data_IF_534605380012
#
_entry.id   IF_534605380012
#
_cell.length_a   1.000
_cell.length_b   1.000
_cell.length_c   1.000
_cell.angle_alpha   90.00
_cell.angle_beta   90.00
_cell.angle_gamma   90.00
#
_symmetry.space_group_name_H-M   'P 1'
#
loop_
_entity.id
_entity.type
_entity.pdbx_description
1 polymer ?
#
# COMPACT_ATOMS: atom_id res chain seq x y z
N UNK A 1 38.53 -2.73 26.34
CA UNK A 1 37.38 -1.86 26.91
C UNK A 1 36.53 -2.07 25.76
N UNK A 2 35.47 -2.72 26.10
CA UNK A 2 34.47 -3.00 25.16
C UNK A 2 33.14 -2.83 25.94
N UNK A 3 32.68 -1.18 25.53
CA UNK A 3 31.37 -0.74 25.54
C UNK A 3 30.75 -0.37 24.92
N UNK A 4 30.13 -2.05 24.58
CA UNK A 4 29.18 -2.70 24.03
C UNK A 4 27.65 -2.51 24.53
N UNK A 5 27.11 -1.15 25.24
CA UNK A 5 25.52 -1.09 25.27
C UNK A 5 25.14 -0.21 24.91
N UNK A 6 24.66 -0.53 23.69
CA UNK A 6 23.72 0.38 22.61
C UNK A 6 22.71 -0.33 23.21
N UNK A 7 21.81 0.20 23.70
CA UNK A 7 20.03 -0.43 23.80
C UNK A 7 19.95 0.44 23.06
N UNK A 8 18.39 -0.35 22.38
CA UNK A 8 18.21 0.13 21.02
C UNK A 8 17.55 1.36 21.11
N UNK A 9 17.36 1.75 20.06
CA UNK A 9 16.81 2.98 19.64
C UNK A 9 15.68 3.12 20.54
N UNK A 10 14.95 3.96 21.02
CA UNK A 10 13.81 3.89 21.73
C UNK A 10 12.73 4.26 20.90
N UNK A 11 11.79 3.39 20.95
CA UNK A 11 10.75 3.12 19.56
C UNK A 11 9.93 4.53 19.19
N UNK A 12 9.26 4.99 18.33
CA UNK A 12 8.20 5.77 18.65
C UNK A 12 6.78 5.60 18.82
N UNK A 13 7.05 6.75 19.90
CA UNK A 13 5.65 6.60 20.53
C UNK A 13 4.81 6.67 19.97
N UNK A 14 3.56 6.25 19.18
CA UNK A 14 2.90 6.29 18.62
C UNK A 14 0.94 7.03 19.21
N UNK A 15 1.21 6.61 20.30
CA UNK A 15 0.13 7.31 21.30
C UNK A 15 -0.81 5.87 21.45
N UNK A 16 -0.83 5.01 20.88
CA UNK A 16 -1.98 3.95 20.75
C UNK A 16 -1.62 2.97 22.24
N UNK A 17 -2.76 3.07 23.08
CA UNK A 17 -2.72 2.34 24.54
C UNK A 17 -4.16 1.64 24.78
N UNK A 18 -3.75 0.38 25.42
CA UNK A 18 -5.21 -0.24 25.93
C UNK A 18 -6.16 0.54 26.72
N UNK A 19 -7.35 0.22 26.60
CA UNK A 19 -8.43 0.53 27.36
C UNK A 19 -8.90 -0.26 28.66
N UNK A 20 -7.50 -0.56 29.56
CA UNK A 20 -7.23 -1.60 30.50
C UNK A 20 -7.14 -0.71 31.59
N UNK A 21 -7.75 -0.73 32.89
CA UNK A 21 -7.65 -0.57 33.93
C UNK A 21 -6.82 -1.21 34.89
N UNK A 22 -5.82 -0.85 35.28
CA UNK A 22 -4.51 -1.43 36.23
C UNK A 22 -4.92 -0.70 37.43
N UNK A 23 -5.52 -0.03 38.08
CA UNK A 23 -5.77 0.45 39.53
C UNK A 23 -5.48 -0.87 40.01
N UNK A 24 -6.50 -1.88 39.82
CA UNK A 24 -6.20 -3.33 40.68
C UNK A 24 -4.95 -3.79 41.22
N UNK A 25 -3.87 -3.62 40.52
CA UNK A 25 -2.48 -4.40 40.80
C UNK A 25 -1.77 -4.79 41.98
N UNK A 26 -1.35 -5.77 42.23
CA UNK A 26 -0.58 -5.67 43.63
C UNK A 26 1.02 -5.00 43.19
N UNK A 27 1.93 -4.47 44.07
CA UNK A 27 2.95 -4.05 43.90
C UNK A 27 3.74 -4.52 43.49
N UNK A 28 4.91 -4.69 42.52
CA UNK A 28 5.52 -5.57 42.10
C UNK A 28 4.99 -6.70 40.59
N UNK A 29 3.45 -6.63 40.59
CA UNK A 29 2.89 -7.07 39.49
C UNK A 29 3.37 -6.98 38.47
N UNK A 30 4.10 -7.86 37.27
CA UNK A 30 4.11 -7.41 36.33
C UNK A 30 2.99 -7.92 35.43
N UNK A 31 2.28 -7.77 34.45
CA UNK A 31 1.35 -7.94 33.30
C UNK A 31 1.97 -8.11 31.77
N UNK A 32 1.16 -8.80 31.28
CA UNK A 32 0.92 -8.56 29.82
C UNK A 32 -0.21 -8.21 29.12
N UNK A 33 -0.38 -7.38 28.41
CA UNK A 33 -1.23 -6.98 27.53
C UNK A 33 -0.68 -7.67 26.33
N UNK A 34 -1.89 -8.13 25.27
CA UNK A 34 -1.52 -8.68 24.23
C UNK A 34 -3.34 -8.40 23.05
N UNK A 35 -3.08 -7.25 22.51
CA UNK A 35 -4.93 -6.54 22.29
C UNK A 35 -4.15 -5.73 20.95
N UNK A 36 -5.47 -5.53 20.37
CA UNK A 36 -5.95 -4.76 19.00
C UNK A 36 -4.81 -3.02 18.86
N UNK A 37 -4.61 -2.85 19.81
CA UNK A 37 -3.47 -1.16 20.41
C UNK A 37 -1.76 -2.41 20.63
N UNK A 38 -1.75 -3.27 20.75
CA UNK A 38 -0.13 -3.49 20.30
C UNK A 38 -0.10 -4.77 21.81
N UNK A 39 1.28 -4.79 22.41
CA UNK A 39 1.89 -5.97 23.17
C UNK A 39 2.23 -4.86 24.22
N UNK A 40 1.91 -4.74 25.44
CA UNK A 40 2.28 -3.82 26.27
C UNK A 40 3.00 -4.25 27.57
N UNK A 41 3.93 -4.04 28.37
CA UNK A 41 4.09 -4.64 29.72
C UNK A 41 3.71 -3.64 31.11
N UNK A 42 2.73 -4.25 31.49
CA UNK A 42 2.71 -3.27 32.37
C UNK A 42 3.56 -3.32 34.34
N UNK A 43 4.31 -2.83 34.69
CA UNK A 43 5.10 -3.33 35.86
C UNK A 43 5.32 -1.63 36.54
N UNK A 44 5.07 -1.94 37.73
CA UNK A 44 5.46 -0.60 38.82
C UNK A 44 4.45 0.43 38.59
N UNK A 45 3.16 0.63 37.87
CA UNK A 45 2.37 1.75 37.77
C UNK A 45 2.69 1.92 36.17
N UNK A 46 3.89 1.39 35.58
CA UNK A 46 4.15 2.04 33.97
C UNK A 46 4.01 1.21 33.05
N UNK A 47 3.40 1.81 31.95
CA UNK A 47 2.76 0.72 30.78
C UNK A 47 3.98 1.34 29.46
N UNK A 48 4.60 0.12 29.35
CA UNK A 48 5.49 0.48 28.22
C UNK A 48 5.39 -0.81 26.81
N UNK A 49 5.05 0.33 26.01
CA UNK A 49 4.83 -0.79 24.57
C UNK A 49 6.10 -2.14 23.80
N UNK A 50 6.03 -3.39 23.91
CA UNK A 50 6.93 -3.99 23.59
C UNK A 50 6.64 -3.65 21.93
N UNK A 51 5.38 -3.99 21.50
CA UNK A 51 4.93 -3.40 19.97
C UNK A 51 4.08 -3.08 19.86
N UNK A 52 3.72 -1.49 19.33
CA UNK A 52 2.43 -1.21 18.70
C UNK A 52 1.75 -1.39 17.90
N UNK A 53 0.41 -1.24 17.08
CA UNK A 53 -0.53 -1.84 16.46
C UNK A 53 -0.02 -1.42 14.68
N UNK A 54 0.76 -0.79 14.78
CA UNK A 54 1.83 0.08 13.75
C UNK A 54 3.15 -1.52 13.27
N UNK A 55 3.43 -1.61 14.72
CA UNK A 55 4.43 -2.73 14.17
C UNK A 55 3.85 -3.80 14.40
N UNK A 56 2.77 -4.38 14.69
CA UNK A 56 1.80 -5.48 14.30
C UNK A 56 1.71 -5.71 12.65
N UNK A 57 0.80 -4.55 12.42
CA UNK A 57 0.67 -4.41 11.13
C UNK A 57 1.73 -4.52 10.32
N UNK A 58 2.81 -4.13 10.83
CA UNK A 58 3.75 -4.26 9.35
C UNK A 58 4.50 -5.84 9.86
N UNK A 59 4.83 -6.38 11.07
CA UNK A 59 4.91 -8.07 11.30
C UNK A 59 4.22 -8.71 9.99
N UNK A 60 2.85 -8.50 10.60
CA UNK A 60 1.89 -9.42 9.46
C UNK A 60 1.68 -9.17 8.09
N UNK A 61 2.15 -7.96 7.41
CA UNK A 61 2.29 -8.10 6.32
C UNK A 61 3.42 -8.67 5.62
N UNK A 62 4.61 -8.79 6.47
CA UNK A 62 5.79 -8.90 6.38
C UNK A 62 5.42 -10.60 5.89
N UNK A 63 4.98 -11.24 6.95
CA UNK A 63 4.95 -12.72 7.00
C UNK A 63 3.79 -13.19 5.74
N UNK A 64 2.55 -12.49 5.72
CA UNK A 64 1.63 -13.26 5.06
C UNK A 64 0.72 -11.06 4.23
N UNK A 65 1.20 -11.14 3.42
CA UNK A 65 0.68 -9.89 2.66
C UNK A 65 -0.84 -9.72 2.55
N UNK A 66 -1.55 -10.70 2.76
CA UNK A 66 -2.98 -11.27 2.56
C UNK A 66 -3.55 -11.25 4.30
N UNK A 67 -2.83 -11.37 5.27
CA UNK A 67 -2.77 -10.86 6.78
C UNK A 67 -3.11 -9.17 6.79
N UNK A 68 -3.14 -8.59 6.08
CA UNK A 68 -3.13 -7.00 6.50
C UNK A 68 -4.44 -6.37 7.00
N UNK A 69 -5.53 -7.26 7.01
CA UNK A 69 -6.94 -6.54 7.59
C UNK A 69 -6.72 -7.65 8.97
N UNK A 70 -6.41 -8.61 9.46
CA UNK A 70 -6.05 -8.71 11.20
C UNK A 70 -5.67 -7.55 12.03
N UNK A 71 -5.05 -6.69 11.74
CA UNK A 71 -4.11 -5.56 12.12
C UNK A 71 -4.48 -3.93 11.42
N UNK A 72 -5.81 -3.57 11.36
CA UNK A 72 -6.64 -2.65 10.73
C UNK A 72 -6.64 -1.67 11.65
N UNK A 73 -6.22 -1.97 12.95
CA UNK A 73 -5.63 -0.65 13.95
C UNK A 73 -4.79 -0.17 13.53
N UNK A 74 -3.31 -1.13 12.80
CA UNK A 74 -2.33 -0.22 12.92
C UNK A 74 -2.25 0.44 11.38
N UNK A 75 -2.82 -0.28 10.43
CA UNK A 75 -3.16 0.34 8.97
C UNK A 75 -4.15 1.53 9.11
N UNK A 76 -5.68 1.66 10.16
CA UNK A 76 -6.05 2.84 9.79
C UNK A 76 -5.07 4.22 10.43
N UNK A 77 -4.25 4.00 11.26
CA UNK A 77 -3.74 4.64 11.80
C UNK A 77 -2.09 5.17 10.92
N UNK A 78 -1.97 4.24 10.17
CA UNK A 78 -0.66 4.97 9.06
C UNK A 78 -1.50 5.56 7.66
N UNK A 79 -2.22 5.32 7.84
CA UNK A 79 -3.92 6.12 6.53
C UNK A 79 -3.71 7.67 7.44
N UNK A 80 -4.00 7.56 8.66
CA UNK A 80 -4.51 8.49 9.55
C UNK A 80 -3.40 9.64 9.59
N UNK A 81 -2.49 9.06 9.48
CA UNK A 81 -1.30 9.90 9.60
C UNK A 81 0.29 9.38 8.38
N UNK A 82 -0.24 9.44 7.82
CA UNK A 82 0.56 9.31 6.22
C UNK A 82 1.47 10.69 5.66
N UNK A 83 0.68 11.35 6.04
CA UNK A 83 1.91 12.94 5.80
C UNK A 83 3.10 12.77 6.69
N UNK A 84 2.87 12.05 7.95
CA UNK A 84 4.01 11.99 8.64
C UNK A 84 4.88 10.62 8.19
N UNK A 85 5.05 9.95 6.94
CA UNK A 85 5.53 9.05 6.71
C UNK A 85 6.80 9.12 6.16
N UNK A 86 7.54 8.09 6.66
CA UNK A 86 9.02 8.15 6.47
C UNK A 86 9.54 7.16 5.12
N UNK A 87 10.80 6.94 4.84
CA UNK A 87 11.22 6.67 3.52
C UNK A 87 10.98 4.74 4.01
N UNK A 88 11.17 4.64 5.47
CA UNK A 88 11.11 3.21 5.77
C UNK A 88 9.79 2.66 5.64
N UNK A 89 8.96 3.43 5.75
CA UNK A 89 7.09 2.94 5.42
C UNK A 89 7.02 3.49 3.71
N UNK A 90 7.83 4.12 2.92
CA UNK A 90 7.37 3.61 1.76
C UNK A 90 8.27 2.29 1.06
N UNK A 91 9.32 2.00 1.77
CA UNK A 91 10.09 0.61 1.51
C UNK A 91 9.35 -0.36 1.58
N UNK A 92 8.85 -0.39 3.03
CA UNK A 92 7.96 -1.11 4.00
C UNK A 92 6.38 -1.50 2.39
N UNK A 93 6.09 -0.50 2.46
CA UNK A 93 4.68 -0.45 1.58
C UNK A 93 5.29 -1.30 0.16
N UNK A 94 6.06 -0.70 -0.47
CA UNK A 94 6.40 -1.16 -1.91
C UNK A 94 7.10 -2.78 -1.81
N UNK A 95 7.70 -3.11 -0.29
CA UNK A 95 7.26 -4.88 -0.05
C UNK A 95 6.45 -5.39 -0.69
N UNK A 96 5.23 -5.11 0.65
CA UNK A 96 4.30 -5.33 0.88
C UNK A 96 3.38 -5.10 -0.91
N UNK A 97 3.32 -4.37 -1.65
CA UNK A 97 2.67 -4.27 -2.92
C UNK A 97 3.17 -5.45 -3.48
N UNK A 98 4.31 -5.79 -3.63
CA UNK A 98 5.28 -6.74 -4.68
C UNK A 98 4.56 -7.65 -4.16
N UNK A 99 5.00 -8.20 -2.57
CA UNK A 99 4.40 -9.36 -2.24
C UNK A 99 2.63 -9.82 -2.40
N UNK A 100 2.39 -8.91 -2.64
CA UNK A 100 0.47 -9.32 -2.53
C UNK A 100 0.10 -9.20 -4.54
N UNK A 101 0.91 -8.77 -4.96
CA UNK A 101 0.86 -9.19 -6.44
C UNK A 101 1.83 -10.55 -6.82
N UNK A 102 2.64 -10.69 -5.90
CA UNK A 102 3.40 -12.23 -6.61
C UNK A 102 2.79 -13.45 -5.64
N UNK A 103 1.18 -12.87 -4.75
CA UNK A 103 0.28 -13.77 -4.17
C UNK A 103 -1.20 -13.42 -5.12
N UNK A 104 -0.90 -12.53 -5.84
CA UNK A 104 -1.96 -12.17 -6.59
C UNK A 104 -3.56 -11.66 -5.65
N UNK A 105 -3.21 -11.03 -4.77
CA UNK A 105 -4.03 -10.63 -3.27
C UNK A 105 -4.66 -9.59 -3.91
N UNK A 106 -5.53 -8.80 -4.52
CA UNK A 106 -6.20 -7.76 -5.00
C UNK A 106 -6.22 -6.47 -3.78
N UNK A 107 -7.05 -7.38 -2.81
CA UNK A 107 -7.37 -6.64 -1.48
C UNK A 107 -6.51 -6.07 -0.86
N UNK A 108 -4.97 -6.85 -0.67
CA UNK A 108 -3.84 -6.70 -0.04
C UNK A 108 -3.46 -5.45 -1.07
N UNK A 109 -2.87 -6.02 -2.38
CA UNK A 109 -2.56 -4.67 -3.26
C UNK A 109 -3.40 -3.17 -3.52
N UNK A 110 -4.35 -3.38 -3.41
CA UNK A 110 -5.47 -2.36 -2.99
C UNK A 110 -5.01 -1.37 -1.84
N UNK A 111 -5.29 -2.29 -0.99
CA UNK A 111 -4.84 -1.87 0.70
C UNK A 111 -3.67 -0.62 0.62
N UNK A 112 -2.30 -1.46 -0.15
CA UNK A 112 -1.13 -0.97 -0.51
C UNK A 112 -0.65 0.03 -1.11
N UNK A 113 -1.81 0.30 -1.89
CA UNK A 113 -1.71 1.21 -3.47
C UNK A 113 -2.00 2.11 -2.53
N UNK A 114 -3.55 1.91 -1.56
CA UNK A 114 -4.43 3.06 -1.11
C UNK A 114 -3.31 4.30 0.41
N UNK A 115 -2.25 3.10 0.85
CA UNK A 115 -1.48 4.05 1.49
C UNK A 115 -0.49 4.35 1.24
N UNK A 116 0.31 4.30 -0.48
CA UNK A 116 1.38 4.98 -1.14
C UNK A 116 0.33 5.65 -1.79
N UNK A 117 -1.15 6.06 -2.06
CA UNK A 117 -2.11 7.15 -2.35
C UNK A 117 -2.04 8.34 -1.64
N UNK A 118 -1.58 7.56 -0.03
CA UNK A 118 -1.89 8.81 0.90
C UNK A 118 -0.37 9.43 1.29
N UNK A 119 0.62 8.94 0.94
CA UNK A 119 1.78 9.59 1.38
C UNK A 119 2.21 10.74 0.69
N UNK A 120 2.77 11.71 1.23
CA UNK A 120 3.65 12.70 -0.05
C UNK A 120 4.43 12.33 -1.08
N UNK A 121 4.01 12.86 -2.18
CA UNK A 121 4.39 13.13 -3.46
C UNK A 121 5.88 13.08 -3.88
N UNK A 122 6.39 13.78 -2.62
CA UNK A 122 7.74 14.23 -2.74
C UNK A 122 8.55 12.98 -2.52
N UNK A 123 8.09 12.43 -1.14
CA UNK A 123 8.64 11.34 -0.89
C UNK A 123 8.46 9.94 -2.16
N UNK A 124 7.39 9.66 -2.34
CA UNK A 124 7.37 8.75 -3.03
C UNK A 124 8.44 8.67 -4.25
N UNK A 125 8.70 10.35 -5.03
CA UNK A 125 9.32 9.99 -6.31
C UNK A 125 10.67 10.10 -5.65
N UNK A 126 11.42 9.66 -4.24
CA UNK A 126 12.31 9.02 -4.32
C UNK A 126 12.87 7.90 -4.23
N UNK A 127 11.95 6.99 -4.64
CA UNK A 127 11.89 5.39 -5.46
C UNK A 127 10.98 5.10 -6.59
N UNK A 128 11.38 6.65 -7.37
CA UNK A 128 10.76 6.65 -8.99
C UNK A 128 11.09 5.39 -9.38
N UNK A 129 12.22 4.99 -9.49
CA UNK A 129 12.82 3.53 -10.24
C UNK A 129 11.97 2.78 -9.89
N UNK A 130 11.67 2.30 -8.69
CA UNK A 130 10.70 1.35 -8.20
C UNK A 130 9.63 1.03 -8.59
N UNK A 131 8.37 2.41 -8.45
CA UNK A 131 7.33 2.64 -8.49
C UNK A 131 7.93 2.52 -10.49
N UNK A 132 8.16 2.91 -10.74
CA UNK A 132 8.36 2.49 -12.23
C UNK A 132 8.29 1.05 -12.75
N UNK A 133 9.34 0.55 -12.18
CA UNK A 133 9.37 -1.00 -12.43
C UNK A 133 7.96 -1.71 -12.09
N UNK A 134 7.36 -1.62 -11.04
CA UNK A 134 5.80 -2.05 -10.57
C UNK A 134 4.98 -1.33 -11.40
N UNK A 135 4.62 -0.35 -11.75
CA UNK A 135 3.54 -0.31 -12.31
C UNK A 135 3.77 0.53 -13.98
N UNK A 136 4.93 0.35 -14.50
CA UNK A 136 5.42 0.24 -16.06
C UNK A 136 5.35 -1.69 -15.80
N UNK A 137 5.71 -2.14 -15.16
CA UNK A 137 4.84 -3.69 -15.69
C UNK A 137 3.54 -3.67 -16.18
N UNK A 138 2.82 -3.91 -17.15
CA UNK A 138 1.78 -4.29 -17.70
C UNK A 138 1.28 -5.02 -16.73
N UNK A 139 1.43 -6.01 -15.63
CA UNK A 139 1.09 -6.94 -14.22
C UNK A 139 0.51 -5.80 -13.21
N UNK A 140 1.05 -4.59 -13.48
CA UNK A 140 0.74 -3.59 -12.55
C UNK A 140 -1.05 -2.71 -12.91
N UNK A 141 0.16 -2.24 -14.05
CA UNK A 141 -0.90 -1.46 -15.38
C UNK A 141 -2.28 -2.04 -15.61
N UNK A 142 -1.98 -3.29 -15.49
CA UNK A 142 -3.13 -3.99 -16.48
C UNK A 142 -3.48 -5.75 -15.96
N UNK A 143 -2.68 -6.85 -16.21
CA UNK A 143 -2.20 -7.63 -16.37
C UNK A 143 -1.97 -8.51 -15.10
N UNK A 144 -2.85 -9.14 -14.12
CA UNK A 144 -2.63 -9.94 -13.28
C UNK A 144 -2.19 -11.49 -13.56
N UNK A 145 -1.02 -11.66 -13.98
CA UNK A 145 -0.23 -12.91 -14.16
C UNK A 145 -0.83 -14.14 -15.30
N UNK A 146 -1.26 -14.22 -16.30
CA UNK A 146 -1.09 -15.04 -17.45
C UNK A 146 0.30 -15.92 -17.63
N UNK A 147 0.43 -17.11 -17.42
CA UNK A 147 1.67 -18.04 -17.21
C UNK A 147 2.16 -17.51 -18.22
N UNK A 148 3.39 -18.72 -18.42
CA UNK A 148 4.78 -18.52 -19.37
C UNK A 148 4.66 -18.32 -21.41
N UNK A 149 3.24 -18.50 -21.42
CA UNK A 149 2.45 -18.63 -23.08
C UNK A 149 1.69 -17.13 -23.45
N UNK A 150 2.28 -15.87 -22.65
CA UNK A 150 1.40 -14.63 -22.87
C UNK A 150 2.07 -14.18 -23.80
N UNK A 151 0.95 -14.22 -25.19
CA UNK A 151 1.29 -13.46 -26.38
C UNK A 151 1.23 -12.03 -26.28
N UNK A 152 2.21 -11.92 -27.33
CA UNK A 152 2.69 -10.05 -27.48
C UNK A 152 1.76 -9.59 -28.28
N UNK A 153 0.65 -9.94 -28.44
CA UNK A 153 -0.32 -9.31 -29.49
C UNK A 153 -1.17 -7.77 -28.36
N UNK A 154 -1.77 -6.87 -29.09
CA UNK A 154 -2.23 -6.63 -27.91
C UNK A 154 -3.67 -6.58 -27.68
N UNK A 155 -4.30 -6.47 -26.30
CA UNK A 155 -5.18 -7.22 -26.17
C UNK A 155 -6.16 -6.80 -27.21
N UNK A 156 -7.06 -8.17 -27.52
CA UNK A 156 -7.98 -8.16 -28.15
C UNK A 156 -9.42 -7.29 -27.94
N UNK A 157 -9.45 -6.13 -28.99
CA UNK A 157 -10.49 -5.41 -28.91
C UNK A 157 -12.03 -6.05 -28.94
N UNK A 158 -12.37 -7.22 -27.70
CA UNK A 158 -13.23 -7.78 -27.51
C UNK A 158 -13.42 -7.65 -25.72
N UNK A 159 -14.62 -8.69 -25.60
CA UNK A 159 -14.69 -8.30 -23.68
C UNK A 159 -13.43 -8.59 -23.08
N UNK A 160 -13.91 -8.10 -22.35
CA UNK A 160 -11.89 -7.92 -21.12
C UNK A 160 -12.00 -9.25 -20.56
N UNK A 161 -10.66 -10.19 -20.76
CA UNK A 161 -10.93 -11.17 -20.24
C UNK A 161 -11.27 -10.60 -18.76
N UNK A 162 -11.58 -12.05 -18.07
CA UNK A 162 -12.53 -11.80 -16.32
C UNK A 162 -11.57 -12.69 -15.39
N UNK A 163 -10.83 -12.05 -14.38
CA UNK A 163 -10.68 -13.18 -13.38
C UNK A 163 -10.37 -13.19 -12.12
N UNK A 164 -11.37 -13.86 -11.13
CA UNK A 164 -11.77 -13.35 -9.37
C UNK A 164 -13.19 -12.79 -9.67
N UNK A 165 -13.62 -12.43 -11.29
CA UNK A 165 -15.06 -12.00 -11.43
C UNK A 165 -14.76 -10.24 -12.63
N UNK A 166 -13.38 -9.77 -12.19
CA UNK A 166 -12.84 -8.81 -12.80
C UNK A 166 -11.46 -8.75 -13.20
N UNK A 167 -10.99 -9.17 -14.74
CA UNK A 167 -9.79 -8.12 -14.98
C UNK A 167 -9.52 -7.24 -15.73
N UNK A 168 -8.37 -6.40 -16.32
CA UNK A 168 -8.53 -5.22 -16.28
C UNK A 168 -9.28 -4.03 -15.69
N UNK A 169 -7.95 -2.77 -15.58
CA UNK A 169 -8.18 -1.56 -15.11
C UNK A 169 -8.63 -1.07 -13.79
N UNK A 170 -8.50 -2.72 -12.53
CA UNK A 170 -9.06 -2.75 -11.41
C UNK A 170 -8.33 -1.77 -10.41
N UNK A 171 -6.95 -1.53 -10.30
CA UNK A 171 -6.26 -0.47 -9.73
C UNK A 171 -6.13 0.66 -10.13
N UNK A 172 -6.82 0.96 -11.13
CA UNK A 172 -6.09 2.63 -11.58
C UNK A 172 -7.86 2.79 -11.00
N UNK A 173 -8.71 2.23 -10.76
CA UNK A 173 -10.26 2.48 -10.67
C UNK A 173 -10.36 2.61 -9.07
N UNK A 174 -10.06 1.49 -8.27
CA UNK A 174 -9.52 1.65 -7.06
C UNK A 174 -9.14 2.34 -5.99
N UNK A 175 -7.70 3.15 -7.00
CA UNK A 175 -7.10 4.18 -6.51
C UNK A 175 -6.54 4.63 -7.41
N UNK A 176 -7.60 5.37 -8.15
CA UNK A 176 -7.11 7.15 -9.04
C UNK A 176 -6.38 7.96 -8.49
N UNK A 177 -5.75 8.31 -6.69
CA UNK A 177 -5.31 9.30 -6.62
C UNK A 177 -3.64 8.85 -6.56
N UNK A 178 -3.79 7.80 -6.59
CA UNK A 178 -2.12 6.99 -6.94
C UNK A 178 -1.41 7.65 -8.15
N UNK A 179 -2.45 7.21 -9.56
CA UNK A 179 -2.27 6.97 -10.87
C UNK A 179 -1.83 9.01 -11.01
N UNK A 180 -2.91 9.73 -10.60
CA UNK A 180 -2.57 11.11 -10.70
C UNK A 180 -1.69 11.47 -10.38
N UNK A 181 -1.26 11.16 -8.71
CA UNK A 181 -0.08 11.71 -8.35
C UNK A 181 1.29 11.41 -9.00
N UNK A 182 1.06 9.63 -9.79
CA UNK A 182 2.68 9.33 -10.72
C UNK A 182 2.74 9.78 -11.88
N UNK A 183 1.58 10.48 -12.13
CA UNK A 183 1.31 11.04 -13.69
C UNK A 183 2.43 12.16 -13.69
N UNK A 184 2.84 13.01 -11.97
CA UNK A 184 3.01 13.75 -11.96
C UNK A 184 4.93 13.81 -11.67
N UNK A 185 5.25 12.47 -11.79
CA UNK A 185 6.66 12.01 -11.31
C UNK A 185 8.00 12.27 -12.65
N UNK A 186 7.22 12.04 -13.26
CA UNK A 186 8.30 12.74 -14.87
C UNK A 186 7.64 12.38 -16.25
N UNK A 187 8.18 12.21 -17.71
CA UNK A 187 7.11 12.12 -18.29
C UNK A 187 7.33 10.29 -18.90
N UNK A 188 7.81 9.95 -18.70
CA UNK A 188 7.94 8.27 -18.94
C UNK A 188 6.49 7.80 -18.30
N UNK A 189 6.17 8.28 -16.66
CA UNK A 189 5.30 7.56 -15.69
C UNK A 189 3.90 8.45 -16.34
N UNK A 190 4.23 9.67 -16.73
CA UNK A 190 2.75 10.04 -17.50
C UNK A 190 2.69 9.28 -18.35
N UNK A 191 3.15 8.90 -19.24
CA UNK A 191 3.45 8.31 -20.70
C UNK A 191 2.26 7.08 -20.54
N UNK A 192 2.64 6.59 -19.37
CA UNK A 192 2.23 5.43 -18.44
C UNK A 192 0.97 5.67 -18.31
N UNK A 193 0.55 6.54 -17.51
CA UNK A 193 -0.50 6.46 -16.87
C UNK A 193 -1.67 6.95 -17.87
N UNK A 194 -1.16 7.87 -18.88
CA UNK A 194 -2.09 8.57 -20.16
C UNK A 194 -2.51 7.01 -21.00
N UNK A 195 -1.66 6.06 -21.68
CA UNK A 195 -1.52 4.75 -22.26
C UNK A 195 -3.07 4.19 -21.24
N UNK A 196 -2.70 3.77 -20.29
CA UNK A 196 -3.81 3.36 -19.32
C UNK A 196 -4.71 3.60 -19.33
N UNK A 197 -5.42 5.06 -19.37
CA UNK A 197 -6.72 5.77 -19.37
C UNK A 197 -7.23 5.46 -20.69
N UNK A 198 -6.45 5.62 -21.52
CA UNK A 198 -6.95 5.08 -23.18
C UNK A 198 -7.25 4.22 -23.44
N UNK A 199 -6.60 3.26 -22.42
CA UNK A 199 -6.94 1.88 -22.87
C UNK A 199 -8.20 1.34 -22.00
N UNK A 200 -8.21 2.29 -21.06
CA UNK A 200 -9.25 2.32 -19.48
C UNK A 200 -10.80 2.80 -20.69
N UNK A 201 -10.85 3.90 -21.26
CA UNK A 201 -11.77 4.71 -22.17
C UNK A 201 -12.31 3.27 -22.88
N UNK A 202 -11.33 3.14 -23.92
CA UNK A 202 -11.64 1.76 -25.37
C UNK A 202 -12.26 0.58 -24.86
N UNK A 203 -12.21 0.53 -23.48
CA UNK A 203 -12.82 -0.45 -22.53
C UNK A 203 -14.25 -0.32 -21.59
N UNK A 204 -14.36 1.02 -21.48
CA UNK A 204 -15.63 1.25 -21.02
C UNK A 204 -15.71 1.17 -19.64
N UNK A 205 -14.36 1.69 -18.66
CA UNK A 205 -14.22 2.06 -17.92
C UNK A 205 -14.53 2.88 -17.16
N UNK A 206 -15.64 3.01 -15.89
CA UNK A 206 -15.29 4.81 -15.38
C UNK A 206 -14.37 5.03 -15.02
N UNK A 207 -13.53 6.04 -15.03
CA UNK A 207 -12.57 7.01 -13.80
C UNK A 207 -12.86 8.16 -13.85
N UNK A 208 -12.48 8.55 -12.69
CA UNK A 208 -12.65 10.35 -12.39
C UNK A 208 -11.94 10.86 -13.72
N UNK A 209 -12.78 12.24 -13.38
CA UNK A 209 -12.82 12.77 -14.80
C UNK A 209 -11.32 13.46 -14.38
N UNK A 210 -10.54 14.01 -13.34
CA UNK A 210 -9.16 13.94 -13.48
C UNK A 210 -8.38 13.18 -14.03
N UNK A 211 -8.46 11.62 -14.29
CA UNK A 211 -7.85 10.72 -15.21
C UNK A 211 -8.27 10.76 -16.84
N UNK A 212 -9.61 11.23 -16.98
CA UNK A 212 -9.65 11.19 -18.31
C UNK A 212 -9.18 12.50 -19.27
N UNK A 213 -9.16 13.39 -18.40
CA UNK A 213 -8.54 14.71 -18.58
C UNK A 213 -7.02 14.58 -19.59
N UNK A 214 -6.57 13.21 -18.80
CA UNK A 214 -4.92 13.12 -18.89
C UNK A 214 -4.73 12.77 -20.52
N UNK A 215 -6.04 12.04 -21.13
CA UNK A 215 -5.87 11.04 -22.15
C UNK A 215 -6.64 11.94 -23.40
N UNK A 216 -6.50 13.18 -23.27
CA UNK A 216 -6.90 14.45 -24.31
C UNK A 216 -8.00 14.31 -24.97
N UNK A 217 -8.53 15.12 -25.68
CA UNK A 217 -9.45 14.91 -26.60
C UNK A 217 -8.81 14.07 -27.30
N UNK A 218 -9.51 12.79 -27.76
CA UNK A 218 -9.72 11.79 -28.43
C UNK A 218 -9.62 12.36 -30.41
N UNK A 219 -8.89 11.99 -30.82
CA UNK A 219 -8.57 12.51 -32.11
C UNK A 219 -10.24 11.86 -32.68
N UNK A 220 -11.29 12.71 -32.78
CA UNK A 220 -12.22 11.65 -33.83
C UNK A 220 -12.37 10.72 -34.58
N UNK A 221 -13.17 10.24 -34.33
CA UNK A 221 -13.03 9.44 -35.22
C UNK A 221 -13.50 9.81 -36.61
N UNK A 222 -12.69 9.60 -38.31
CA UNK A 222 -12.59 9.94 -38.87
C UNK A 222 -13.08 8.60 -39.86
N UNK A 223 -14.11 8.73 -40.83
CA UNK A 223 -14.02 7.38 -41.89
C UNK A 223 -15.47 6.56 -41.46
#
# INVERSE_FOLDING_TARGET
MSDDSSDPPERPDRGLRPSVDWSNQRPGARSLYIGPEGIFTHQDGKLKPMADAVDIFWDAVAHDPRGWNRALRGYDWLLAHAAEATREDVRRTLGWLEGAIGLRDRTAAVAACRYLAAIPAVLLASDYGRLMAIFNSRKVGMVWLVTPDLDQRPLPRGPIPVFGKEAGFGLIRAVPELYLKMALFGPEMEAIVIQLVEEAIDYNVSLPPELISLAGPSPSATG
#
